data_IF_452982173078
#
_entry.id   IF_452982173078
#
_cell.length_a   1.000
_cell.length_b   1.000
_cell.length_c   1.000
_cell.angle_alpha   90.00
_cell.angle_beta   90.00
_cell.angle_gamma   90.00
#
_symmetry.space_group_name_H-M   'P 1'
#
loop_
_entity.id
_entity.type
_entity.pdbx_description
1 polymer ?
#
# COMPACT_ATOMS: atom_id res chain seq x y z
N UNK A 1 29.44 49.01 42.66
CA UNK A 1 28.41 48.17 43.72
C UNK A 1 27.19 47.52 41.94
N UNK A 2 26.55 46.96 41.37
CA UNK A 2 25.64 46.32 40.34
C UNK A 2 26.56 46.25 39.44
N UNK A 3 27.12 45.00 39.37
CA UNK A 3 26.40 43.54 39.39
C UNK A 3 25.51 43.23 38.23
N UNK A 4 26.11 43.31 37.00
CA UNK A 4 25.67 41.93 36.19
C UNK A 4 24.67 42.27 35.82
N UNK A 5 24.18 42.20 34.39
CA UNK A 5 23.39 40.74 33.50
C UNK A 5 23.95 40.60 32.34
N UNK A 6 24.73 38.98 32.15
CA UNK A 6 24.91 38.60 31.40
C UNK A 6 24.02 38.43 30.16
N UNK A 7 24.18 38.47 28.91
CA UNK A 7 23.62 37.77 27.79
C UNK A 7 23.42 35.96 27.95
N UNK A 8 22.58 35.77 28.31
CA UNK A 8 22.40 34.30 27.82
C UNK A 8 22.21 34.09 26.00
N UNK A 9 23.18 33.27 26.13
CA UNK A 9 23.17 32.53 24.83
C UNK A 9 23.89 30.93 25.26
N UNK A 10 22.56 30.25 25.41
CA UNK A 10 22.42 28.90 25.80
C UNK A 10 22.33 27.81 24.44
N UNK A 11 23.35 27.45 24.22
CA UNK A 11 23.22 26.17 23.87
C UNK A 11 23.07 24.81 25.02
N UNK A 12 22.42 24.13 24.58
CA UNK A 12 22.63 22.44 25.18
C UNK A 12 21.09 21.39 24.60
N UNK A 13 21.60 20.85 23.51
CA UNK A 13 21.17 19.40 23.61
C UNK A 13 22.58 18.98 22.99
N UNK A 14 23.70 18.91 23.62
CA UNK A 14 24.78 18.08 23.31
C UNK A 14 24.28 16.68 24.12
N UNK A 15 23.99 15.34 24.20
CA UNK A 15 23.90 14.64 24.62
C UNK A 15 23.13 13.39 24.46
N UNK A 16 23.38 13.00 23.46
CA UNK A 16 23.79 11.20 22.87
C UNK A 16 25.10 10.92 22.34
N UNK A 17 25.88 10.76 23.06
CA UNK A 17 26.71 9.93 23.14
C UNK A 17 26.38 8.44 23.31
N UNK A 18 26.76 8.06 21.66
CA UNK A 18 26.73 6.41 21.48
C UNK A 18 27.68 5.70 22.24
N UNK A 19 27.15 5.21 23.64
CA UNK A 19 27.37 4.17 24.16
C UNK A 19 27.66 3.15 23.24
N UNK A 20 28.62 2.43 22.68
CA UNK A 20 29.27 1.25 22.64
C UNK A 20 28.72 0.62 22.71
N UNK A 21 27.73 -0.72 22.20
CA UNK A 21 27.45 -2.10 23.11
C UNK A 21 28.82 -2.57 23.53
N UNK A 22 28.73 -3.39 24.75
CA UNK A 22 30.08 -3.79 25.29
C UNK A 22 29.57 -5.18 25.32
N UNK A 23 29.93 -5.86 23.89
CA UNK A 23 29.60 -7.02 23.26
C UNK A 23 30.24 -7.58 22.00
N UNK A 24 31.54 -7.22 21.82
CA UNK A 24 32.26 -7.95 20.59
C UNK A 24 32.52 -9.14 20.93
N UNK A 25 31.28 -10.01 20.90
CA UNK A 25 31.40 -11.32 21.00
C UNK A 25 31.42 -11.79 19.37
N UNK A 26 31.86 -12.77 18.82
CA UNK A 26 31.57 -12.91 17.53
C UNK A 26 30.56 -14.36 17.56
N UNK A 27 29.98 -14.26 16.40
CA UNK A 27 29.22 -15.56 15.84
C UNK A 27 27.85 -15.74 15.92
N UNK A 28 26.67 -15.57 14.78
CA UNK A 28 25.27 -16.78 14.86
C UNK A 28 24.56 -16.35 15.58
N UNK A 29 23.89 -15.08 16.03
CA UNK A 29 22.06 -15.26 16.51
C UNK A 29 21.46 -14.07 16.14
N UNK A 30 21.02 -13.72 14.95
CA UNK A 30 20.24 -13.04 14.29
C UNK A 30 19.35 -14.34 13.55
N UNK A 31 18.71 -14.72 14.70
CA UNK A 31 17.56 -15.38 14.50
C UNK A 31 16.40 -15.44 15.11
N UNK A 32 15.32 -15.14 14.14
CA UNK A 32 14.07 -15.58 14.48
C UNK A 32 13.39 -15.05 16.12
N UNK A 33 12.43 -14.12 16.03
CA UNK A 33 11.17 -13.49 16.99
C UNK A 33 10.49 -14.60 16.87
N UNK A 34 10.78 -15.61 17.44
CA UNK A 34 9.32 -16.41 17.44
C UNK A 34 8.39 -16.06 18.60
N UNK A 35 7.02 -15.65 17.77
CA UNK A 35 5.66 -15.57 18.39
C UNK A 35 5.38 -16.67 19.03
N UNK A 36 5.15 -17.37 19.81
CA UNK A 36 4.51 -18.05 20.39
C UNK A 36 3.00 -17.65 20.90
N UNK A 37 2.02 -18.07 20.27
CA UNK A 37 0.58 -17.67 20.65
C UNK A 37 0.21 -18.97 20.89
N UNK A 38 -0.20 -18.84 22.48
CA UNK A 38 -0.43 -19.35 23.92
C UNK A 38 -1.71 -20.60 23.20
N UNK A 39 -1.68 -21.61 23.71
CA UNK A 39 -2.73 -22.74 23.28
C UNK A 39 -3.72 -22.25 24.23
N UNK A 40 -5.39 -22.42 23.90
CA UNK A 40 -6.32 -21.89 24.16
C UNK A 40 -7.10 -23.51 24.14
N UNK A 41 -6.69 -23.90 25.62
CA UNK A 41 -7.50 -25.44 26.12
C UNK A 41 -8.77 -25.62 25.78
N UNK A 42 -9.70 -26.06 24.97
CA UNK A 42 -11.24 -26.19 25.26
C UNK A 42 -11.22 -27.72 25.86
N UNK A 43 -12.12 -27.32 27.08
CA UNK A 43 -12.21 -28.41 27.89
C UNK A 43 -13.34 -29.46 27.64
N UNK A 44 -13.56 -29.76 26.06
CA UNK A 44 -14.59 -30.62 25.40
C UNK A 44 -13.82 -31.91 24.30
N UNK A 45 -12.48 -31.43 24.58
CA UNK A 45 -11.63 -32.27 23.18
C UNK A 45 -10.88 -33.01 24.05
N UNK A 46 -10.90 -33.75 25.63
CA UNK A 46 -9.75 -34.25 26.16
C UNK A 46 -9.78 -35.99 25.85
N UNK A 47 -10.70 -36.54 24.75
CA UNK A 47 -10.29 -37.65 24.48
C UNK A 47 -10.13 -38.18 23.20
N UNK A 48 -9.29 -37.49 22.07
CA UNK A 48 -8.94 -37.79 20.83
C UNK A 48 -7.65 -36.90 20.64
N UNK A 49 -6.29 -37.10 20.76
CA UNK A 49 -5.55 -35.90 20.49
C UNK A 49 -4.96 -35.70 19.24
N UNK A 50 -5.89 -34.54 18.63
CA UNK A 50 -5.94 -34.01 17.32
C UNK A 50 -6.15 -32.85 17.63
N UNK A 51 -4.72 -32.27 17.57
CA UNK A 51 -5.08 -30.29 17.46
C UNK A 51 -5.84 -29.95 16.02
N UNK A 52 -7.16 -29.82 16.23
CA UNK A 52 -7.82 -28.81 15.03
C UNK A 52 -6.96 -27.49 14.49
N UNK A 53 -5.95 -27.50 13.66
CA UNK A 53 -5.70 -26.11 13.25
C UNK A 53 -7.52 -25.64 12.40
N UNK A 54 -8.12 -24.86 12.76
CA UNK A 54 -9.10 -24.16 12.04
C UNK A 54 -8.40 -23.76 10.75
N UNK A 55 -8.46 -24.29 9.09
CA UNK A 55 -8.05 -23.70 8.28
C UNK A 55 -8.91 -22.29 8.43
N UNK A 56 -9.12 -21.01 8.38
CA UNK A 56 -9.23 -20.23 8.04
C UNK A 56 -9.57 -20.23 6.49
N UNK A 57 -10.44 -20.95 5.40
CA UNK A 57 -10.80 -21.21 4.15
C UNK A 57 -11.71 -20.52 3.92
N UNK A 58 -11.29 -19.16 3.63
CA UNK A 58 -12.17 -18.05 3.12
C UNK A 58 -11.06 -17.47 2.10
N UNK A 59 -9.39 -18.34 1.69
CA UNK A 59 -8.67 -17.50 0.24
C UNK A 59 -9.06 -18.39 -0.50
N UNK A 60 -10.34 -17.07 -1.12
CA UNK A 60 -10.71 -17.09 -2.64
C UNK A 60 -10.09 -18.03 -3.53
N UNK A 61 -10.14 -19.28 -3.80
CA UNK A 61 -8.46 -19.50 -4.64
C UNK A 61 -8.93 -19.02 -6.39
N UNK A 62 -8.20 -17.84 -6.20
CA UNK A 62 -8.16 -17.27 -7.61
C UNK A 62 -9.34 -15.73 -7.70
N UNK A 63 -9.19 -15.30 -6.62
CA UNK A 63 -9.71 -14.04 -6.80
C UNK A 63 -9.18 -12.59 -6.33
N UNK A 64 -8.75 -11.70 -7.00
CA UNK A 64 -7.51 -10.40 -6.52
C UNK A 64 -8.44 -9.46 -5.34
N UNK A 65 -7.25 -9.40 -4.52
CA UNK A 65 -8.03 -8.61 -3.78
C UNK A 65 -8.47 -7.30 -4.00
N UNK A 66 -9.65 -6.71 -3.67
CA UNK A 66 -10.57 -6.15 -4.26
C UNK A 66 -10.33 -4.61 -3.54
N UNK A 67 -10.52 -3.41 -4.27
CA UNK A 67 -10.00 -2.44 -3.94
C UNK A 67 -10.25 -1.05 -4.68
N UNK A 68 -10.35 -0.28 -4.19
CA UNK A 68 -10.67 1.45 -4.92
C UNK A 68 -9.93 0.97 -6.52
N UNK A 69 -11.00 1.77 -7.67
CA UNK A 69 -10.87 1.46 -8.75
C UNK A 69 -10.87 3.00 -9.51
N UNK A 70 -9.63 3.11 -10.79
CA UNK A 70 -9.54 4.74 -11.02
C UNK A 70 -10.55 4.29 -12.54
N UNK A 71 -11.83 5.16 -12.70
CA UNK A 71 -12.19 4.26 -14.07
C UNK A 71 -11.86 5.66 -15.36
N UNK A 72 -12.95 5.79 -16.25
CA UNK A 72 -13.07 6.38 -17.56
C UNK A 72 -12.84 7.95 -17.05
N UNK A 73 -13.69 8.50 -16.23
CA UNK A 73 -12.91 10.18 -16.02
C UNK A 73 -11.77 10.33 -15.96
N UNK A 74 -11.03 9.53 -15.43
CA UNK A 74 -9.05 10.07 -15.30
C UNK A 74 -8.58 9.98 -16.36
N UNK A 75 -8.67 9.42 -17.47
CA UNK A 75 -7.97 9.14 -18.70
C UNK A 75 -7.95 10.85 -19.81
N UNK A 76 -7.12 10.82 -19.94
CA UNK A 76 -6.54 12.68 -20.14
C UNK A 76 -6.25 13.72 -19.32
N UNK A 77 -6.63 13.40 -18.08
CA UNK A 77 -7.06 14.35 -17.06
C UNK A 77 -5.77 14.62 -16.05
N UNK A 78 -4.91 12.71 -15.70
CA UNK A 78 -4.39 12.73 -14.75
C UNK A 78 -4.32 14.03 -13.72
N UNK A 79 -5.10 14.32 -13.11
CA UNK A 79 -4.69 15.50 -11.83
C UNK A 79 -3.84 15.02 -11.34
N UNK A 80 -4.00 14.26 -10.33
CA UNK A 80 -2.88 13.24 -9.80
C UNK A 80 -3.06 14.18 -8.15
N UNK A 81 -4.27 14.97 -7.76
CA UNK A 81 -4.57 14.83 -6.75
C UNK A 81 -4.29 13.38 -5.33
N UNK A 82 -4.76 12.45 -5.97
CA UNK A 82 -5.27 11.23 -5.24
C UNK A 82 -3.81 10.27 -5.26
N UNK A 83 -2.75 10.56 -5.57
CA UNK A 83 -1.82 10.11 -5.64
C UNK A 83 -0.75 10.78 -3.55
N UNK A 84 -0.81 12.25 -3.46
CA UNK A 84 -0.05 13.04 -2.74
C UNK A 84 -1.12 12.31 -1.09
N UNK A 85 -2.75 11.70 -1.28
CA UNK A 85 -3.41 11.50 -0.20
C UNK A 85 -3.24 10.06 0.31
N UNK A 86 -2.33 9.39 -1.21
CA UNK A 86 -2.78 7.83 -0.72
C UNK A 86 -1.58 7.47 0.16
N UNK A 87 -1.96 6.77 1.61
CA UNK A 87 -1.04 6.65 2.75
C UNK A 87 0.42 5.67 2.52
N UNK A 88 0.23 4.70 1.70
CA UNK A 88 1.01 3.37 1.21
C UNK A 88 1.53 3.58 -0.38
N UNK A 89 1.14 4.84 -0.84
CA UNK A 89 1.55 5.24 -1.89
C UNK A 89 1.33 4.26 -3.63
N UNK A 90 0.39 3.81 -3.41
CA UNK A 90 -0.32 2.56 -4.27
C UNK A 90 -0.70 2.80 -5.78
N UNK A 91 -0.95 3.94 -5.73
CA UNK A 91 -1.44 5.08 -7.13
C UNK A 91 -0.29 5.13 -8.19
N UNK A 92 -0.05 4.17 -9.37
CA UNK A 92 0.94 4.16 -10.21
C UNK A 92 -0.04 5.29 -11.79
N UNK A 93 1.31 5.59 -12.14
CA UNK A 93 1.00 6.55 -13.75
C UNK A 93 1.62 5.75 -14.68
N UNK A 94 0.34 5.79 -15.66
CA UNK A 94 0.52 5.22 -16.66
C UNK A 94 0.57 6.37 -17.56
N UNK A 95 0.74 6.29 -19.24
CA UNK A 95 0.77 7.43 -20.22
C UNK A 95 -0.88 8.53 -20.01
N UNK A 96 -1.84 7.49 -20.61
CA UNK A 96 -3.19 8.38 -20.33
C UNK A 96 -4.20 8.24 -19.02
N UNK A 97 -3.72 7.57 -18.03
CA UNK A 97 -4.66 7.77 -16.42
C UNK A 97 -3.58 7.23 -15.64
N UNK A 98 -4.03 6.85 -14.39
CA UNK A 98 -3.45 6.62 -13.68
C UNK A 98 -4.09 5.23 -12.69
N UNK A 99 -3.45 4.72 -11.74
CA UNK A 99 -4.17 2.47 -12.01
C UNK A 99 -3.64 2.38 -10.41
N UNK A 100 -4.65 2.35 -9.59
CA UNK A 100 -4.40 1.76 -8.47
C UNK A 100 -4.14 -0.15 -8.33
N UNK A 101 -2.91 -0.03 -7.42
CA UNK A 101 -2.86 -1.52 -7.53
C UNK A 101 -3.48 -2.08 -6.20
N UNK A 102 -4.08 -3.03 -6.36
CA UNK A 102 -5.01 -4.29 -5.75
C UNK A 102 -4.80 -5.17 -4.49
N UNK A 103 -3.29 -5.00 -4.81
CA UNK A 103 -2.60 -5.62 -3.25
C UNK A 103 -1.85 -5.01 -2.17
N UNK A 104 -2.07 -3.73 -2.49
CA UNK A 104 -1.06 -3.30 -2.05
C UNK A 104 -2.12 -1.74 -1.60
N UNK A 105 -3.16 -1.61 -2.16
CA UNK A 105 -4.15 -0.65 -1.42
C UNK A 105 -5.08 -1.61 -0.07
N UNK A 106 -5.03 -0.38 0.78
CA UNK A 106 -5.39 -1.14 2.24
C UNK A 106 -6.74 -0.18 2.32
N UNK A 107 -7.53 0.09 1.58
CA UNK A 107 -9.23 0.61 1.83
C UNK A 107 -9.41 2.02 2.31
N UNK A 108 -8.32 3.22 2.09
CA UNK A 108 -8.40 3.90 3.43
C UNK A 108 -9.29 4.56 3.07
N UNK A 109 -9.92 4.97 1.87
CA UNK A 109 -10.79 5.89 1.13
C UNK A 109 -10.50 7.22 0.50
N UNK A 110 -9.01 7.87 1.51
CA UNK A 110 -8.44 9.29 1.19
C UNK A 110 -8.77 9.79 -0.59
N UNK A 111 -8.01 8.79 -1.27
CA UNK A 111 -8.31 9.35 -2.71
C UNK A 111 -9.52 9.21 -3.27
N UNK A 112 -10.25 8.55 -3.44
CA UNK A 112 -12.02 9.40 -3.24
C UNK A 112 -12.02 10.55 -3.37
N UNK A 113 -12.61 11.38 -2.24
CA UNK A 113 -13.05 12.93 -2.00
C UNK A 113 -12.13 13.83 -2.73
N UNK A 114 -10.51 13.87 -3.24
CA UNK A 114 -9.99 14.14 -3.61
C UNK A 114 -9.81 14.28 -5.18
N UNK A 115 -10.06 13.60 -6.06
CA UNK A 115 -10.69 14.03 -7.17
C UNK A 115 -11.48 14.34 -8.19
N UNK A 116 -10.73 15.61 -9.09
CA UNK A 116 -11.86 16.55 -9.18
C UNK A 116 -12.99 16.15 -10.15
N UNK A 117 -12.73 15.05 -10.98
CA UNK A 117 -13.48 14.30 -11.75
C UNK A 117 -14.25 13.41 -11.15
N UNK A 118 -14.09 13.00 -9.80
CA UNK A 118 -14.69 11.80 -9.65
C UNK A 118 -14.81 10.72 -10.33
N UNK A 119 -13.71 10.19 -10.68
CA UNK A 119 -13.00 9.18 -11.32
C UNK A 119 -12.46 7.96 -10.59
N UNK A 120 -12.53 7.95 -9.21
CA UNK A 120 -12.69 7.19 -8.27
C UNK A 120 -13.36 6.61 -7.65
N UNK A 121 -13.53 5.10 -7.43
CA UNK A 121 -14.73 4.52 -6.66
C UNK A 121 -14.31 3.44 -5.77
N UNK A 122 -15.09 2.96 -4.82
CA UNK A 122 -14.40 1.44 -4.49
C UNK A 122 -15.17 0.54 -5.30
N UNK A 123 -14.38 -0.65 -5.52
CA UNK A 123 -14.73 -1.27 -6.35
C UNK A 123 -16.59 -2.15 -6.80
N UNK A 124 -17.04 -2.51 -5.47
CA UNK A 124 -18.66 -2.42 -5.33
C UNK A 124 -19.63 -1.25 -5.77
N UNK A 125 -19.10 -0.12 -5.90
CA UNK A 125 -19.69 0.98 -6.40
C UNK A 125 -19.18 1.37 -7.64
N UNK A 126 -18.34 1.03 -8.33
CA UNK A 126 -18.12 1.17 -9.71
C UNK A 126 -19.51 0.65 -10.02
N UNK A 127 -20.03 2.59 -11.23
CA UNK A 127 -21.23 2.30 -11.99
C UNK A 127 -21.19 0.64 -13.33
N UNK A 128 -22.20 0.64 -13.20
CA UNK A 128 -22.33 -0.66 -14.40
C UNK A 128 -21.28 -0.93 -16.34
N UNK A 129 -21.11 0.82 -16.70
CA UNK A 129 -20.52 0.90 -17.46
C UNK A 129 -18.94 0.90 -17.33
N UNK A 130 -18.76 1.15 -16.20
CA UNK A 130 -17.18 1.36 -15.95
C UNK A 130 -16.56 0.10 -15.33
N UNK A 131 -17.55 -0.82 -14.96
CA UNK A 131 -17.32 -1.82 -14.07
C UNK A 131 -15.65 -3.28 -14.90
N UNK A 132 -15.60 -2.32 -16.28
CA UNK A 132 -14.33 -3.43 -16.95
C UNK A 132 -13.19 -2.19 -16.44
N UNK A 133 -13.03 -0.79 -15.68
CA UNK A 133 -11.91 -0.81 -14.86
C UNK A 133 -11.52 -1.69 -13.98
N UNK A 134 -11.83 -1.66 -13.02
CA UNK A 134 -11.66 -2.95 -12.20
C UNK A 134 -10.75 -3.94 -12.53
N UNK A 135 -10.90 -4.74 -13.52
CA UNK A 135 -10.06 -5.74 -14.04
C UNK A 135 -8.78 -5.03 -14.58
N UNK A 136 -9.03 -3.97 -15.23
CA UNK A 136 -7.67 -3.38 -16.41
C UNK A 136 -6.81 -2.74 -15.11
N UNK A 137 -6.99 -1.91 -13.88
CA UNK A 137 -6.15 -1.83 -13.02
C UNK A 137 -5.23 -2.58 -12.92
N UNK A 138 -5.82 -4.06 -12.33
CA UNK A 138 -5.32 -5.29 -11.67
C UNK A 138 -4.64 -5.60 -12.72
N UNK A 139 -4.51 -5.65 -13.93
CA UNK A 139 -4.31 -6.68 -15.24
C UNK A 139 -2.80 -5.34 -15.24
N UNK A 140 -2.78 -4.00 -15.81
CA UNK A 140 -1.88 -3.77 -15.96
C UNK A 140 -0.32 -3.55 -14.97
N UNK A 141 -0.50 -4.06 -14.05
CA UNK A 141 0.30 -4.57 -13.20
C UNK A 141 1.18 -6.27 -13.58
N UNK A 142 0.96 -6.79 -14.65
CA UNK A 142 0.77 -8.27 -14.57
C UNK A 142 2.13 -7.89 -15.81
N UNK A 143 2.42 -9.23 -15.82
CA UNK A 143 3.59 -9.73 -16.72
C UNK A 143 3.27 -9.29 -18.41
N UNK A 144 1.57 -9.00 -18.54
CA UNK A 144 1.35 -9.06 -19.92
C UNK A 144 1.06 -7.30 -20.78
N UNK A 145 1.36 -6.36 -19.19
CA UNK A 145 1.08 -5.08 -19.42
C UNK A 145 2.60 -4.54 -19.21
N UNK A 146 2.62 -4.36 -18.35
CA UNK A 146 3.79 -3.35 -17.29
C UNK A 146 5.37 -4.43 -16.53
N UNK A 147 4.75 -5.62 -16.36
CA UNK A 147 5.81 -6.69 -15.41
C UNK A 147 5.94 -6.19 -14.30
N UNK A 148 5.21 -4.77 -13.98
CA UNK A 148 5.59 -4.36 -12.46
C UNK A 148 5.40 -5.22 -11.03
N UNK A 149 4.74 -6.41 -11.32
CA UNK A 149 3.82 -7.13 -10.01
C UNK A 149 3.79 -5.84 -9.24
N UNK A 150 4.10 -6.29 -7.74
CA UNK A 150 3.67 -5.34 -5.88
C UNK A 150 5.14 -4.71 -5.87
N UNK A 151 5.69 -3.66 -6.32
CA UNK A 151 6.64 -3.22 -6.43
C UNK A 151 6.77 -2.03 -5.38
N UNK A 152 5.59 -1.83 -4.38
CA UNK A 152 5.20 -1.56 -2.82
C UNK A 152 5.79 0.47 -3.26
N UNK A 153 5.68 0.86 -4.30
CA UNK A 153 5.26 2.37 -3.92
C UNK A 153 5.74 2.87 -5.21
N UNK A 154 4.62 3.27 -6.35
CA UNK A 154 4.61 4.43 -7.12
C UNK A 154 5.85 5.49 -6.94
N UNK A 155 6.12 5.97 -5.97
CA UNK A 155 7.33 7.25 -6.17
C UNK A 155 8.41 6.57 -6.13
N UNK A 156 8.73 5.06 -6.31
CA UNK A 156 10.14 4.32 -6.41
C UNK A 156 9.96 3.74 -8.03
N UNK A 157 8.98 3.51 -8.70
CA UNK A 157 9.02 2.93 -9.81
C UNK A 157 8.48 4.37 -11.26
N UNK A 158 7.95 5.20 -10.70
CA UNK A 158 8.14 6.63 -11.72
C UNK A 158 6.75 6.29 -12.75
N UNK A 159 6.70 7.33 -13.44
CA UNK A 159 5.53 7.21 -14.82
C UNK A 159 6.36 6.06 -15.50
N UNK A 160 5.24 5.07 -16.27
CA UNK A 160 5.60 4.23 -17.17
C UNK A 160 5.02 4.88 -18.66
N UNK A 161 5.40 4.56 -19.55
CA UNK A 161 5.12 4.70 -20.80
C UNK A 161 4.18 3.72 -21.65
N UNK A 162 3.33 3.13 -21.00
CA UNK A 162 2.64 1.74 -21.09
C UNK A 162 1.59 2.03 -20.64
N UNK A 163 0.23 2.02 -21.02
CA UNK A 163 -1.39 1.80 -20.21
C UNK A 163 -1.66 -0.03 -20.91
N UNK A 164 -2.45 0.19 -20.23
CA UNK A 164 -3.27 -0.75 -20.66
C UNK A 164 -4.29 -1.43 -21.86
N UNK A 165 -4.10 -2.17 -22.56
CA UNK A 165 -4.46 -2.34 -24.32
C UNK A 165 -5.95 -1.66 -24.50
N UNK A 166 -6.75 -1.57 -23.33
CA UNK A 166 -8.10 -1.18 -23.26
C UNK A 166 -8.16 0.50 -23.48
N UNK A 167 -7.19 1.06 -22.71
CA UNK A 167 -6.81 2.32 -21.72
C UNK A 167 -6.45 2.72 -23.25
N UNK A 168 -5.37 2.32 -23.74
CA UNK A 168 -4.43 2.73 -25.22
C UNK A 168 -5.83 3.02 -25.90
N UNK A 169 -6.76 2.25 -26.31
CA UNK A 169 -7.54 2.39 -27.80
C UNK A 169 -8.72 2.94 -27.36
N UNK A 170 -9.00 3.68 -25.98
CA UNK A 170 -10.07 4.33 -25.61
C UNK A 170 -10.10 5.46 -26.68
N UNK A 171 -11.43 5.92 -26.92
CA UNK A 171 -11.60 7.44 -27.73
C UNK A 171 -11.51 8.33 -26.38
N UNK A 172 -10.28 9.36 -27.33
CA UNK A 172 -9.87 10.61 -26.57
C UNK A 172 -10.74 11.44 -26.26
N UNK A 173 -10.66 11.83 -24.31
CA UNK A 173 -11.71 12.58 -23.52
C UNK A 173 -11.81 13.94 -24.66
N UNK A 174 -12.86 14.19 -24.80
CA UNK A 174 -13.43 15.43 -25.72
C UNK A 174 -13.11 16.62 -25.12
#
# INVERSE_FOLDING_TARGET
>A
MSLGKTVRTEPPYSGRTLTPCPSRAPDRSCQSVHHNPRPVRDPRLHRAGGVVYLQGEHRRKGGKAVTYTICEPCIDVKDKGCVDECPVDCIYEGPRMLYIHPDECVDCGACEPVCPVTAIFYEDDVPAEWKQFTPINAEWFSDSVTGLGSPGGAAQVGPKDVDHPVVAAWPAAG
#
